data_IF_198019051490
#
_entry.id   IF_198019051490
#
_cell.length_a   1.000
_cell.length_b   1.000
_cell.length_c   1.000
_cell.angle_alpha   90.00
_cell.angle_beta   90.00
_cell.angle_gamma   90.00
#
_symmetry.space_group_name_H-M   'P 1'
#
loop_
_entity.id
_entity.type
_entity.pdbx_description
1 polymer ?
#
# COMPACT_ATOMS: atom_id res chain seq x y z
N UNK A 1 9.91 7.95 15.84
CA UNK A 1 9.36 7.30 14.06
C UNK A 1 7.69 6.40 15.42
N UNK A 2 7.43 6.03 14.68
CA UNK A 2 5.84 5.24 14.38
C UNK A 2 6.21 3.92 13.79
N UNK A 3 5.44 3.00 14.77
CA UNK A 3 5.64 1.60 14.34
C UNK A 3 4.06 1.26 13.89
N UNK A 4 4.32 0.73 12.51
CA UNK A 4 3.18 0.36 12.16
C UNK A 4 3.32 -0.91 11.58
N UNK A 5 2.18 -1.98 12.27
CA UNK A 5 1.60 -2.83 12.15
C UNK A 5 1.26 -3.26 10.47
N UNK A 6 1.04 -4.22 10.04
CA UNK A 6 0.17 -4.74 8.51
C UNK A 6 -0.73 -5.32 9.53
N UNK A 7 -2.29 -4.88 8.80
CA UNK A 7 -3.60 -5.34 9.26
C UNK A 7 -4.21 -6.72 8.41
N UNK A 8 -3.98 -7.89 8.74
CA UNK A 8 -4.51 -9.13 8.16
C UNK A 8 -6.10 -9.15 7.71
N UNK A 9 -6.71 -8.09 8.19
CA UNK A 9 -8.14 -7.80 8.10
C UNK A 9 -8.26 -7.34 6.53
N UNK A 10 -7.04 -6.37 6.49
CA UNK A 10 -7.40 -6.26 5.19
C UNK A 10 -6.34 -6.09 3.56
N UNK A 11 -5.39 -7.21 4.14
CA UNK A 11 -4.65 -7.38 3.45
C UNK A 11 -5.63 -8.22 2.26
N UNK A 12 -5.08 -8.11 0.67
CA UNK A 12 -5.14 -8.96 -0.40
C UNK A 12 -4.73 -10.25 0.01
N UNK A 13 -5.76 -11.47 -0.13
CA UNK A 13 -5.19 -12.92 -0.15
C UNK A 13 -4.69 -13.60 -0.82
N UNK A 14 -3.95 -12.59 -2.06
CA UNK A 14 -2.01 -13.09 -2.57
C UNK A 14 -1.43 -12.07 -1.88
N UNK A 15 -1.06 -11.71 -0.98
CA UNK A 15 -0.26 -11.15 -0.30
C UNK A 15 -0.24 -11.80 1.08
N UNK A 16 1.28 -12.00 1.27
CA UNK A 16 1.96 -12.85 2.63
C UNK A 16 2.40 -12.07 3.56
N UNK A 17 1.74 -11.86 4.64
CA UNK A 17 2.29 -11.23 5.50
C UNK A 17 3.80 -11.92 6.51
N UNK A 18 4.91 -11.21 7.05
CA UNK A 18 5.41 -12.28 7.57
C UNK A 18 5.99 -11.27 8.39
N UNK A 19 7.26 -11.60 9.60
CA UNK A 19 7.98 -10.48 9.99
C UNK A 19 7.33 -9.90 11.38
N UNK A 20 6.00 -10.51 11.82
CA UNK A 20 5.16 -9.73 13.40
C UNK A 20 3.95 -8.88 12.39
N UNK A 21 4.36 -9.03 11.07
CA UNK A 21 3.37 -8.28 9.62
C UNK A 21 3.97 -7.34 9.83
N UNK A 22 5.42 -7.50 9.37
CA UNK A 22 5.99 -5.69 9.59
C UNK A 22 6.67 -5.82 8.00
N UNK A 23 6.67 -6.92 7.33
CA UNK A 23 6.94 -7.29 6.21
C UNK A 23 5.73 -8.04 5.07
N UNK A 24 6.01 -7.25 4.15
CA UNK A 24 4.55 -8.02 2.79
C UNK A 24 5.60 -8.58 1.88
N UNK A 25 4.92 -9.39 0.97
CA UNK A 25 5.39 -10.11 -0.16
C UNK A 25 4.52 -10.57 -1.08
N UNK A 26 4.07 -10.43 -2.32
CA UNK A 26 3.15 -10.78 -3.56
C UNK A 26 3.50 -12.49 -3.46
N UNK A 27 2.53 -13.63 -3.53
CA UNK A 27 2.60 -15.04 -3.72
C UNK A 27 1.38 -15.42 -4.62
N UNK A 28 1.76 -16.15 -5.24
CA UNK A 28 0.44 -16.65 -6.17
C UNK A 28 -0.11 -17.32 -5.79
N UNK A 29 0.15 -18.32 -4.48
CA UNK A 29 -1.02 -18.70 -3.74
C UNK A 29 -1.51 -17.87 -2.34
N UNK A 30 -3.60 -18.20 -2.53
CA UNK A 30 -3.96 -17.33 -1.60
C UNK A 30 -3.59 -17.93 -0.05
N UNK A 31 -3.82 -17.04 0.38
CA UNK A 31 -3.66 -16.73 2.03
C UNK A 31 -4.52 -17.09 2.66
N UNK A 32 -4.65 -18.10 3.42
CA UNK A 32 -5.57 -18.74 4.65
C UNK A 32 -6.32 -17.55 5.69
N UNK A 33 -6.75 -16.22 4.96
CA UNK A 33 -7.11 -15.02 5.52
C UNK A 33 -8.53 -14.89 5.48
N UNK A 34 -9.18 -15.19 6.53
CA UNK A 34 -10.70 -15.02 7.19
C UNK A 34 -11.53 -14.04 5.85
N UNK A 35 -12.55 -14.20 5.80
CA UNK A 35 -13.16 -13.56 4.71
C UNK A 35 -13.89 -12.16 6.00
N UNK A 36 -13.38 -10.82 5.30
CA UNK A 36 -13.58 -9.60 6.00
C UNK A 36 -13.81 -8.53 5.20
N UNK A 37 -15.26 -7.60 5.73
CA UNK A 37 -15.59 -6.34 5.33
C UNK A 37 -14.56 -5.71 4.52
N UNK A 38 -13.47 -5.38 5.32
CA UNK A 38 -11.98 -4.29 5.42
C UNK A 38 -11.25 -4.97 3.75
N UNK A 39 -11.17 -6.35 3.74
CA UNK A 39 -10.19 -6.51 2.76
C UNK A 39 -10.45 -6.53 1.68
N UNK A 40 -8.97 -6.64 0.62
CA UNK A 40 -9.47 -5.76 -0.47
C UNK A 40 -8.67 -7.30 -1.43
N UNK A 41 -10.37 -6.97 -2.51
CA UNK A 41 -10.50 -8.02 -3.19
C UNK A 41 -10.02 -8.36 -4.20
N UNK A 42 -9.25 -7.46 -5.40
CA UNK A 42 -9.33 -7.27 -6.20
C UNK A 42 -7.42 -6.86 -6.67
N UNK A 43 -7.30 -5.75 -5.94
CA UNK A 43 -5.89 -4.65 -5.98
C UNK A 43 -5.38 -5.77 -4.47
N UNK A 44 -3.33 -5.86 -5.00
CA UNK A 44 -2.97 -6.23 -4.09
C UNK A 44 -2.65 -5.35 -3.25
N UNK A 45 -3.09 -4.71 -1.88
CA UNK A 45 -3.15 -3.61 -1.31
C UNK A 45 -3.40 -4.65 0.20
N UNK A 46 -2.88 -3.58 1.38
CA UNK A 46 -2.89 -4.18 2.87
C UNK A 46 -3.35 -2.73 3.74
N UNK A 47 -3.56 -2.63 4.79
CA UNK A 47 -3.21 -1.20 5.97
C UNK A 47 -2.57 -1.66 6.91
N UNK A 48 -2.05 -0.53 7.52
CA UNK A 48 -1.68 -0.58 9.26
C UNK A 48 -2.92 -0.90 9.77
N UNK A 49 -2.97 -1.04 11.13
CA UNK A 49 -4.19 -1.48 11.87
C UNK A 49 -3.60 0.15 12.22
N UNK A 50 -2.77 0.94 13.05
CA UNK A 50 -2.57 2.33 13.36
C UNK A 50 -3.03 3.53 12.24
N UNK A 51 -3.90 4.29 12.98
CA UNK A 51 -4.13 5.77 12.21
C UNK A 51 -3.09 6.24 12.29
N UNK A 52 -2.93 7.30 11.85
CA UNK A 52 -1.43 7.98 11.90
C UNK A 52 -2.67 9.93 12.45
N UNK A 53 -1.77 10.34 13.12
CA UNK A 53 -2.50 11.49 13.78
C UNK A 53 -1.29 12.74 13.76
N UNK A 54 -1.47 14.11 13.45
CA UNK A 54 -0.48 14.47 13.64
C UNK A 54 0.71 14.43 12.85
N UNK A 55 1.94 14.77 13.49
CA UNK A 55 3.22 14.68 12.83
C UNK A 55 3.89 12.97 12.85
N UNK A 56 4.10 12.25 12.25
CA UNK A 56 4.48 10.74 11.85
C UNK A 56 5.36 10.48 11.20
N UNK A 57 6.16 9.47 11.25
CA UNK A 57 7.57 9.10 10.49
C UNK A 57 7.79 7.72 10.74
N UNK A 58 8.20 7.10 9.39
CA UNK A 58 7.88 5.57 9.35
C UNK A 58 8.63 5.42 8.41
N UNK A 59 9.71 3.96 8.42
CA UNK A 59 10.79 4.32 7.60
C UNK A 59 10.27 2.62 6.72
N UNK A 60 10.31 2.02 5.09
CA UNK A 60 10.06 0.80 5.21
C UNK A 60 11.34 0.65 4.21
N UNK A 61 11.98 -0.80 4.15
CA UNK A 61 12.25 -1.08 2.46
C UNK A 61 11.60 -1.75 1.91
N UNK A 62 12.23 -1.51 0.57
CA UNK A 62 11.25 -2.14 -0.97
C UNK A 62 12.37 -3.01 -1.85
N UNK A 63 11.67 -3.81 -2.58
CA UNK A 63 12.13 -4.63 -3.55
C UNK A 63 11.20 -4.56 -4.86
N UNK A 64 11.78 -5.25 -5.94
CA UNK A 64 10.94 -5.54 -6.94
C UNK A 64 10.28 -4.32 -7.70
N UNK A 65 9.43 -4.14 -8.51
CA UNK A 65 8.74 -3.26 -9.54
C UNK A 65 7.56 -2.84 -9.32
N UNK A 66 6.95 -1.91 -9.31
CA UNK A 66 5.72 -1.25 -9.25
C UNK A 66 5.30 -1.18 -7.48
N UNK A 67 6.01 -1.02 -6.96
CA UNK A 67 5.77 -1.57 -5.29
C UNK A 67 4.76 0.07 -4.86
N UNK A 68 4.28 0.10 -4.23
CA UNK A 68 3.16 1.18 -3.89
C UNK A 68 3.29 1.49 -2.01
N UNK A 69 3.80 2.49 -1.94
CA UNK A 69 4.30 3.18 -0.41
C UNK A 69 3.11 4.28 -0.10
N UNK A 70 2.02 3.40 0.35
CA UNK A 70 0.72 4.60 0.27
C UNK A 70 0.48 5.21 1.36
N UNK A 71 -0.40 6.43 1.75
CA UNK A 71 -1.25 7.14 2.86
C UNK A 71 -2.82 6.73 2.38
N UNK A 72 -3.92 6.86 2.94
CA UNK A 72 -5.03 6.30 3.01
C UNK A 72 -6.16 6.95 3.93
N UNK A 73 -7.18 7.42 3.82
CA UNK A 73 -7.94 7.84 4.90
C UNK A 73 -8.62 6.26 4.94
N UNK A 74 -9.38 5.75 5.56
CA UNK A 74 -9.46 4.47 6.24
C UNK A 74 -11.13 4.10 5.32
N UNK A 75 -11.63 5.24 4.77
CA UNK A 75 -12.91 4.99 4.17
C UNK A 75 -12.50 4.69 2.31
N UNK A 76 -11.78 4.21 2.31
CA UNK A 76 -10.68 4.04 0.72
C UNK A 76 -12.06 2.64 0.71
N UNK A 77 -13.05 2.50 -0.76
CA UNK A 77 -13.07 1.14 -0.95
C UNK A 77 -12.41 -0.03 -1.05
N UNK A 78 -13.11 -0.98 -0.68
CA UNK A 78 -11.82 -2.24 -0.77
C UNK A 78 -12.90 -3.09 -1.85
N UNK A 79 -13.66 -3.31 -1.99
CA UNK A 79 -14.24 -4.55 -2.91
C UNK A 79 -14.73 -4.08 -4.17
N UNK A 80 -14.53 -4.80 -5.29
CA UNK A 80 -14.70 -4.66 -6.83
C UNK A 80 -13.44 -4.05 -7.54
N UNK A 81 -13.44 -3.87 -9.02
CA UNK A 81 -13.21 -3.41 -10.10
C UNK A 81 -13.22 -2.39 -10.27
N UNK A 82 -12.47 -1.52 -9.28
CA UNK A 82 -12.61 0.00 -9.85
C UNK A 82 -11.21 1.18 -8.66
N UNK A 83 -11.16 2.12 -9.81
CA UNK A 83 -10.02 3.05 -9.52
C UNK A 83 -10.14 3.85 -7.80
N UNK A 84 -11.60 3.65 -7.30
CA UNK A 84 -12.11 4.09 -5.97
C UNK A 84 -11.19 2.93 -4.78
N UNK A 85 -11.15 1.80 -5.67
CA UNK A 85 -10.48 0.75 -4.47
C UNK A 85 -8.93 1.28 -4.86
N UNK A 86 -7.96 1.35 -5.97
CA UNK A 86 -6.83 1.78 -5.84
C UNK A 86 -6.00 2.63 -5.33
N UNK A 87 -4.93 2.24 -4.38
CA UNK A 87 -4.38 3.59 -3.72
C UNK A 87 -3.65 4.64 -4.97
N UNK A 88 -3.85 5.80 -4.43
CA UNK A 88 -3.37 6.90 -5.76
C UNK A 88 -4.01 7.68 -6.96
N UNK A 89 -5.15 6.10 -7.04
CA UNK A 89 -6.62 6.35 -8.04
C UNK A 89 -7.63 7.12 -7.71
N UNK A 90 -7.53 7.56 -6.74
CA UNK A 90 -8.51 8.32 -5.93
C UNK A 90 -8.56 9.32 -5.19
N UNK A 91 -9.59 10.16 -4.77
CA UNK A 91 -9.40 11.22 -3.53
C UNK A 91 -8.97 10.51 -2.03
N UNK A 92 -8.86 9.64 -1.69
CA UNK A 92 -8.54 9.36 -0.28
C UNK A 92 -7.50 8.63 -0.04
N UNK A 93 -6.35 8.44 -1.58
CA UNK A 93 -5.51 7.69 -1.28
C UNK A 93 -4.40 8.65 -1.94
N UNK A 94 -2.57 8.67 -1.46
CA UNK A 94 -1.76 9.22 -1.96
C UNK A 94 -0.78 7.91 -2.21
N UNK A 95 0.04 7.65 -3.09
CA UNK A 95 0.97 6.71 -3.22
C UNK A 95 2.46 7.53 -3.45
N UNK A 96 3.05 6.81 -3.03
CA UNK A 96 4.67 6.30 -3.81
C UNK A 96 4.73 5.50 -4.45
N UNK A 97 4.94 5.33 -5.64
CA UNK A 97 5.76 4.19 -6.99
C UNK A 97 6.79 4.30 -7.16
N UNK A 98 7.10 2.65 -6.56
CA UNK A 98 8.62 2.69 -6.67
C UNK A 98 8.85 1.64 -7.72
N UNK A 99 9.34 1.83 -8.67
CA UNK A 99 10.19 1.08 -9.63
C UNK A 99 11.97 1.06 -9.63
N UNK A 100 12.62 0.35 -10.31
CA UNK A 100 14.57 0.12 -10.25
C UNK A 100 14.97 1.38 -10.88
N UNK A 101 13.70 2.33 -12.13
CA UNK A 101 14.18 3.31 -12.63
C UNK A 101 13.62 4.36 -12.93
N UNK A 102 12.69 4.44 -11.82
CA UNK A 102 11.81 5.62 -11.67
C UNK A 102 10.77 5.81 -9.96
N UNK A 103 10.59 7.16 -9.99
CA UNK A 103 9.32 7.07 -8.73
C UNK A 103 8.17 8.22 -9.37
N UNK A 104 7.44 7.44 -9.13
CA UNK A 104 6.07 8.82 -9.05
C UNK A 104 5.31 8.73 -7.89
N UNK A 105 5.08 9.85 -7.56
CA UNK A 105 4.09 10.26 -7.07
C UNK A 105 2.46 10.08 -7.65
N UNK A 106 1.48 9.64 -6.70
CA UNK A 106 0.08 9.56 -7.63
C UNK A 106 -0.62 9.93 -6.88
N UNK A 107 -1.69 11.00 -6.83
CA UNK A 107 -3.00 11.32 -6.04
C UNK A 107 -4.15 11.64 -7.29
N UNK A 108 -5.26 10.73 -6.81
CA UNK A 108 -6.91 11.15 -7.70
C UNK A 108 -6.33 10.92 -9.18
N UNK A 109 -5.55 9.90 -9.58
CA UNK A 109 -5.20 9.64 -11.46
C UNK A 109 -3.72 10.76 -11.71
N UNK A 110 -3.66 11.35 -10.96
CA UNK A 110 -2.42 12.36 -11.31
C UNK A 110 -1.25 12.09 -11.32
N UNK A 111 -0.33 11.75 -11.78
CA UNK A 111 0.95 11.39 -11.57
C UNK A 111 1.93 12.49 -11.60
N UNK A 112 2.75 12.44 -11.10
CA UNK A 112 4.30 13.38 -11.14
C UNK A 112 5.25 12.60 -11.38
N UNK A 113 6.16 12.60 -12.03
CA UNK A 113 7.89 11.98 -11.87
C UNK A 113 8.66 12.42 -10.76
N UNK A 114 9.37 11.88 -9.94
CA UNK A 114 10.28 12.40 -9.16
C UNK A 114 11.42 12.15 -9.77
N UNK A 115 12.01 12.88 -9.76
CA UNK A 115 13.81 12.71 -10.27
C UNK A 115 14.37 12.29 -9.02
N UNK A 116 14.79 10.99 -8.83
CA UNK A 116 16.01 10.83 -7.51
C UNK A 116 17.22 11.53 -8.53
N UNK A 117 17.39 12.47 -8.01
CA UNK A 117 18.51 12.93 -7.69
C UNK A 117 19.75 11.95 -7.53
N UNK A 118 20.69 12.25 -8.80
CA UNK A 118 21.75 11.28 -8.57
C UNK A 118 22.36 11.59 -7.59
N UNK A 119 23.30 10.76 -6.68
CA UNK A 119 23.69 11.05 -5.48
C UNK A 119 25.06 10.74 -6.34
N UNK A 120 25.32 12.41 -6.06
CA UNK A 120 26.68 12.31 -6.67
C UNK A 120 28.20 11.49 -5.85
#
# INVERSE_FOLDING_TARGET
>A
ACDLTLDTNTANKHLKLSDENRKVTCVDEQQSYPDHPDRFEYYLQVLSVESLTGRCYWETEWSGDHVYISVSYKDIKRKGWSDDCWFGYNVNSWSLICSDHRFIARHNHKETYISAGSVS
#
